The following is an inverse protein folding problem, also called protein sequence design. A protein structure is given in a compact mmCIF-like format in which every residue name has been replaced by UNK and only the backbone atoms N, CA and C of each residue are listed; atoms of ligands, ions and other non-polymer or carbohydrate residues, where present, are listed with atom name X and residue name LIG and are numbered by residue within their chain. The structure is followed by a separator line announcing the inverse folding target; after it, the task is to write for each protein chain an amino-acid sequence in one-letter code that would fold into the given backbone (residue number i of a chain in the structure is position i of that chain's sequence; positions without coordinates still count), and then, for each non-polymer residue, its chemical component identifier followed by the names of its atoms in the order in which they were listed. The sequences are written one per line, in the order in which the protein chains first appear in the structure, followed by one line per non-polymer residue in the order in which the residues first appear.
data_IF_556177747775
#
_entry.id   IF_556177747775
#
_cell.length_a   1.000
_cell.length_b   1.000
_cell.length_c   1.000
_cell.angle_alpha   90.00
_cell.angle_beta   90.00
_cell.angle_gamma   90.00
#
_symmetry.space_group_name_H-M   'P 1'
#
loop_
_entity.id
_entity.type
_entity.pdbx_description
1 polymer ?
#
# COMPACT_ATOMS: atom_id res chain seq x y z
N UNK A 1 -0.51 23.15 -45.47
CA UNK A 1 -1.45 23.34 -44.45
C UNK A 1 -2.40 22.58 -44.40
N UNK A 2 -2.46 21.31 -43.68
CA UNK A 2 -3.81 20.32 -44.05
C UNK A 2 -4.88 21.43 -42.33
N UNK A 3 -5.94 21.80 -42.88
CA UNK A 3 -6.80 21.76 -41.82
C UNK A 3 -7.26 21.04 -41.14
N UNK A 4 -7.25 20.93 -40.13
CA UNK A 4 -8.00 19.66 -39.32
C UNK A 4 -9.24 20.36 -38.85
N UNK A 5 -10.34 19.78 -39.70
CA UNK A 5 -11.84 20.09 -39.79
C UNK A 5 -12.30 18.74 -38.47
N UNK A 6 -12.33 19.25 -37.17
CA UNK A 6 -13.07 18.35 -36.45
C UNK A 6 -14.71 18.54 -36.46
N UNK A 7 -15.74 17.46 -36.85
CA UNK A 7 -16.99 17.54 -36.85
C UNK A 7 -17.21 17.56 -35.09
N UNK A 8 -18.49 18.62 -35.04
CA UNK A 8 -19.17 18.87 -33.43
C UNK A 8 -19.24 17.40 -32.53
N UNK A 9 -19.27 15.86 -33.05
CA UNK A 9 -19.35 14.90 -32.38
C UNK A 9 -18.08 14.79 -31.88
N UNK A 10 -16.66 14.90 -32.81
CA UNK A 10 -15.29 14.80 -32.68
C UNK A 10 -14.80 15.60 -31.95
N UNK A 11 -15.31 16.97 -31.85
CA UNK A 11 -15.00 18.04 -30.66
C UNK A 11 -15.70 17.29 -29.32
N UNK A 12 -16.47 16.93 -29.47
CA UNK A 12 -17.53 16.71 -28.02
C UNK A 12 -17.16 15.28 -27.94
N UNK A 13 -16.62 14.35 -28.43
CA UNK A 13 -15.60 12.94 -28.05
C UNK A 13 -14.42 13.16 -27.47
N UNK A 14 -13.84 14.32 -27.71
CA UNK A 14 -12.06 14.50 -27.71
C UNK A 14 -12.55 15.44 -26.75
N UNK A 15 -13.16 16.56 -26.34
CA UNK A 15 -13.34 17.49 -25.36
C UNK A 15 -14.29 16.69 -24.14
N UNK A 16 -14.45 15.59 -24.23
CA UNK A 16 -15.50 14.61 -22.94
C UNK A 16 -14.45 13.41 -22.61
N UNK A 17 -13.54 12.93 -23.74
CA UNK A 17 -12.40 12.46 -22.83
C UNK A 17 -11.32 13.17 -22.48
N UNK A 18 -11.49 14.09 -22.62
CA UNK A 18 -10.02 15.44 -21.91
C UNK A 18 -10.52 15.29 -20.85
N UNK A 19 -11.88 16.31 -20.58
CA UNK A 19 -12.31 16.35 -19.13
C UNK A 19 -12.25 15.31 -18.14
N UNK A 20 -13.13 13.60 -18.41
CA UNK A 20 -13.65 12.67 -18.08
C UNK A 20 -12.08 12.74 -17.60
N UNK A 21 -11.21 12.41 -17.80
CA UNK A 21 -9.73 11.72 -17.41
C UNK A 21 -8.87 12.33 -16.39
N UNK A 22 -9.81 13.68 -15.95
CA UNK A 22 -9.00 14.46 -15.27
C UNK A 22 -9.59 15.56 -14.34
N UNK A 23 -11.13 15.06 -14.01
CA UNK A 23 -11.60 15.64 -13.17
C UNK A 23 -12.44 14.18 -12.67
N UNK A 24 -11.87 13.76 -11.37
CA UNK A 24 -12.52 12.60 -10.94
C UNK A 24 -12.69 13.16 -9.55
N UNK A 25 -14.10 14.35 -9.74
CA UNK A 25 -14.48 14.54 -7.82
C UNK A 25 -14.45 13.24 -6.89
N UNK A 26 -13.65 13.36 -6.11
CA UNK A 26 -13.33 13.12 -4.73
C UNK A 26 -11.77 12.98 -4.75
N UNK A 27 -11.32 13.53 -5.76
CA UNK A 27 -9.32 13.70 -5.07
C UNK A 27 -9.48 14.66 -3.85
N UNK A 28 -9.31 14.46 -2.70
CA UNK A 28 -8.57 15.06 -2.08
C UNK A 28 -7.06 14.90 -1.90
N UNK A 29 -6.67 16.22 -2.08
CA UNK A 29 -5.35 16.25 -2.22
C UNK A 29 -4.86 17.69 -0.64
N UNK A 30 -4.02 16.85 0.00
CA UNK A 30 -3.81 17.62 1.09
C UNK A 30 -2.46 18.72 0.67
N UNK A 31 -1.46 19.48 1.55
CA UNK A 31 -0.90 20.08 1.82
C UNK A 31 0.37 19.20 2.69
N UNK A 32 1.65 18.75 2.46
CA UNK A 32 2.51 18.71 3.97
C UNK A 32 3.42 19.89 3.37
N UNK A 33 4.30 19.89 4.67
CA UNK A 33 5.16 20.86 4.66
C UNK A 33 6.70 20.28 4.28
N UNK A 34 7.52 20.92 3.34
CA UNK A 34 8.77 21.12 3.08
C UNK A 34 9.83 21.97 4.17
N UNK A 35 10.88 21.40 4.33
CA UNK A 35 12.16 22.35 4.87
C UNK A 35 12.25 23.06 4.03
N UNK A 36 13.21 24.27 4.26
CA UNK A 36 13.66 26.08 3.53
C UNK A 36 14.46 24.64 2.45
N UNK A 37 14.79 23.70 2.52
CA UNK A 37 15.68 23.23 1.29
C UNK A 37 14.98 22.79 0.05
N UNK A 38 13.45 22.76 0.24
CA UNK A 38 11.92 22.03 -0.65
C UNK A 38 12.37 20.65 -0.06
N UNK A 39 13.03 20.14 0.43
CA UNK A 39 12.99 18.59 0.75
C UNK A 39 11.80 18.61 2.03
N UNK A 40 11.27 17.21 1.78
CA UNK A 40 10.39 16.76 2.61
C UNK A 40 10.96 16.99 4.26
N UNK A 41 10.00 17.56 5.39
CA UNK A 41 9.96 16.94 6.48
C UNK A 41 8.94 15.89 6.98
N UNK A 42 9.92 14.93 7.79
CA UNK A 42 8.86 14.06 8.08
C UNK A 42 7.44 14.16 8.25
N UNK A 43 6.39 13.73 7.69
CA UNK A 43 5.57 13.16 7.06
C UNK A 43 5.04 13.30 8.85
N UNK A 44 3.35 13.70 8.84
CA UNK A 44 2.13 13.39 9.42
C UNK A 44 2.45 11.54 9.60
N UNK A 45 2.33 11.17 11.00
CA UNK A 45 1.92 9.60 11.12
C UNK A 45 1.37 8.80 9.67
N UNK A 46 2.38 7.83 9.42
CA UNK A 46 2.20 7.16 8.13
C UNK A 46 2.53 5.39 8.49
N UNK A 47 1.58 4.69 8.17
CA UNK A 47 1.78 3.02 8.77
C UNK A 47 2.00 2.86 7.36
N UNK A 48 3.09 1.65 8.09
CA UNK A 48 3.68 -0.05 7.35
C UNK A 48 2.50 -1.01 8.05
N UNK A 49 1.47 -1.65 7.27
CA UNK A 49 1.00 -2.48 7.85
C UNK A 49 1.53 -4.06 7.38
N UNK A 50 2.55 -4.52 7.57
CA UNK A 50 2.95 -5.48 7.73
C UNK A 50 1.90 -7.12 7.96
N UNK A 51 0.98 -7.18 6.67
CA UNK A 51 -0.02 -8.34 6.67
C UNK A 51 0.26 -9.76 6.20
N UNK A 52 0.83 -10.60 7.36
CA UNK A 52 1.18 -11.56 7.17
C UNK A 52 0.41 -12.72 7.13
N UNK A 53 0.15 -13.07 5.93
CA UNK A 53 -1.25 -14.23 5.36
C UNK A 53 -0.83 -15.75 5.92
N UNK A 54 -2.05 -16.06 6.72
CA UNK A 54 -1.41 -17.30 7.58
C UNK A 54 -0.94 -17.04 9.11
N UNK A 55 -0.04 -15.94 9.10
CA UNK A 55 0.35 -15.07 10.27
C UNK A 55 1.40 -16.13 10.89
N UNK A 56 2.12 -15.44 11.78
CA UNK A 56 2.61 -16.72 12.50
C UNK A 56 1.61 -16.52 13.94
N UNK A 57 2.46 -18.20 14.76
CA UNK A 57 1.56 -18.80 15.50
C UNK A 57 1.50 -18.01 16.75
N UNK A 58 0.54 -16.82 17.41
CA UNK A 58 1.37 -16.17 18.77
C UNK A 58 1.71 -17.08 19.69
N UNK A 59 1.50 -18.24 20.28
CA UNK A 59 1.55 -19.15 21.11
C UNK A 59 3.16 -19.63 21.10
N UNK A 60 3.90 -19.02 19.64
CA UNK A 60 5.35 -19.35 19.32
C UNK A 60 5.96 -18.44 19.04
N UNK A 61 5.26 -16.89 19.16
CA UNK A 61 6.18 -15.84 18.77
C UNK A 61 5.84 -14.31 19.81
N UNK A 62 5.09 -14.42 20.64
CA UNK A 62 4.39 -13.13 21.39
C UNK A 62 3.76 -13.44 22.50
N UNK A 63 2.72 -14.37 22.53
CA UNK A 63 2.29 -14.87 23.77
C UNK A 63 2.31 -16.35 24.15
N UNK A 64 3.32 -16.65 24.43
CA UNK A 64 3.56 -18.12 24.44
C UNK A 64 2.59 -18.53 25.56
N UNK A 65 2.51 -18.40 26.36
CA UNK A 65 2.06 -18.82 27.44
C UNK A 65 2.30 -20.08 28.20
N UNK A 66 3.56 -19.61 28.93
CA UNK A 66 4.81 -20.36 29.44
C UNK A 66 4.32 -21.47 30.60
N UNK A 67 3.38 -21.35 31.07
CA UNK A 67 2.56 -21.55 31.95
C UNK A 67 1.54 -22.99 31.85
N UNK A 68 1.26 -22.76 30.75
CA UNK A 68 0.21 -23.69 30.28
C UNK A 68 0.72 -25.34 29.98
N UNK A 69 0.04 -26.30 30.61
CA UNK A 69 0.33 -27.55 30.00
C UNK A 69 1.33 -27.53 28.70
N UNK A 70 2.15 -28.84 28.07
CA UNK A 70 3.04 -29.02 27.21
C UNK A 70 2.55 -28.70 25.93
N UNK A 71 0.54 -29.63 26.06
CA UNK A 71 0.07 -29.49 24.82
C UNK A 71 -0.94 -28.07 24.37
N UNK A 72 0.13 -27.03 25.08
CA UNK A 72 -1.19 -26.05 24.78
C UNK A 72 -0.14 -24.98 24.50
N UNK A 73 0.79 -25.05 24.38
CA UNK A 73 2.54 -24.18 24.79
C UNK A 73 3.40 -24.87 23.91
N UNK A 74 3.47 -23.52 22.95
CA UNK A 74 4.52 -23.92 21.83
C UNK A 74 5.71 -24.94 22.32
N UNK A 75 7.38 -25.22 21.62
CA UNK A 75 8.08 -26.22 22.30
C UNK A 75 9.30 -24.87 22.61
N UNK A 76 9.31 -23.54 22.88
CA UNK A 76 9.73 -22.81 22.70
C UNK A 76 10.09 -22.27 24.22
N UNK A 77 11.07 -21.34 24.67
CA UNK A 77 10.96 -20.32 26.17
C UNK A 77 11.03 -19.37 26.35
N UNK A 78 10.69 -18.38 26.74
CA UNK A 78 10.62 -17.29 26.42
C UNK A 78 11.75 -16.58 26.82
N UNK A 79 12.45 -15.52 26.37
CA UNK A 79 13.71 -14.60 27.09
C UNK A 79 13.29 -13.23 27.29
N UNK A 80 13.75 -12.83 27.99
CA UNK A 80 13.80 -11.36 28.98
C UNK A 80 14.22 -10.70 28.18
N UNK A 81 13.35 -9.13 28.32
CA UNK A 81 13.47 -8.28 26.70
C UNK A 81 13.65 -7.30 27.72
N UNK A 82 13.80 -5.97 26.93
CA UNK A 82 14.69 -4.33 27.51
C UNK A 82 13.54 -4.05 28.28
N UNK A 83 11.89 -4.01 28.25
CA UNK A 83 10.80 -3.89 28.86
C UNK A 83 11.03 -4.67 29.91
N UNK A 84 11.11 -4.33 31.42
CA UNK A 84 10.42 -5.12 32.59
C UNK A 84 8.99 -5.98 32.10
N UNK A 85 9.13 -7.03 32.49
CA UNK A 85 7.70 -7.74 32.65
C UNK A 85 7.48 -8.67 31.15
N UNK A 86 7.75 -7.31 29.83
CA UNK A 86 7.72 -8.34 28.77
C UNK A 86 8.16 -9.39 28.75
N UNK A 87 7.78 -10.54 28.01
CA UNK A 87 8.48 -12.04 27.59
C UNK A 87 7.71 -12.06 26.23
N UNK A 88 8.62 -12.47 25.17
CA UNK A 88 8.83 -13.14 23.90
C UNK A 88 9.31 -14.46 23.75
N UNK A 89 9.21 -15.07 23.07
CA UNK A 89 10.37 -16.21 22.01
C UNK A 89 11.56 -16.04 21.89
N UNK A 90 12.00 -16.93 22.35
CA UNK A 90 13.68 -16.71 22.71
C UNK A 90 14.19 -16.71 21.15
N UNK A 91 13.95 -17.60 20.23
CA UNK A 91 14.42 -17.01 18.63
C UNK A 91 14.62 -15.36 18.29
N UNK A 92 13.83 -14.79 19.23
CA UNK A 92 13.46 -13.40 18.52
C UNK A 92 14.60 -12.58 19.65
N UNK A 93 15.80 -13.00 19.23
CA UNK A 93 17.41 -12.38 20.00
C UNK A 93 17.57 -10.87 19.69
N UNK A 94 17.13 -9.91 18.46
CA UNK A 94 17.65 -8.80 18.03
C UNK A 94 15.96 -8.10 18.85
N UNK A 95 14.98 -8.50 18.41
CA UNK A 95 13.71 -8.11 18.66
C UNK A 95 13.13 -7.62 20.29
N UNK A 96 13.98 -8.77 20.88
CA UNK A 96 14.19 -8.71 22.73
C UNK A 96 14.67 -7.02 23.31
N UNK A 97 15.57 -6.40 22.79
CA UNK A 97 16.59 -5.76 22.42
C UNK A 97 15.44 -4.35 22.01
N UNK A 98 14.26 -4.57 21.68
CA UNK A 98 14.08 -3.18 20.66
C UNK A 98 12.55 -3.06 21.50
N UNK A 99 11.84 -4.11 22.56
CA UNK A 99 10.61 -3.93 23.01
C UNK A 99 10.09 -2.70 23.75
N UNK A 100 11.39 -1.52 23.90
CA UNK A 100 10.97 -0.20 24.16
C UNK A 100 10.28 0.60 22.86
N UNK A 101 10.59 -0.02 21.74
CA UNK A 101 10.44 1.04 20.43
C UNK A 101 8.73 0.33 20.18
N UNK A 102 8.65 -0.58 20.55
CA UNK A 102 7.13 -1.15 20.24
C UNK A 102 5.83 -1.78 21.44
N UNK A 103 4.76 -1.75 20.83
CA UNK A 103 3.95 -2.19 22.01
C UNK A 103 3.28 -3.14 21.87
N UNK A 104 3.18 -4.35 22.40
CA UNK A 104 2.48 -5.34 22.19
C UNK A 104 0.93 -5.59 22.57
N UNK A 105 0.19 -5.88 21.57
CA UNK A 105 -1.43 -6.11 22.23
C UNK A 105 -1.84 -7.27 22.73
N UNK A 106 -1.59 -7.86 23.05
CA UNK A 106 -2.21 -9.37 23.47
C UNK A 106 -3.81 -9.41 23.95
N UNK A 107 -4.59 -8.51 23.74
CA UNK A 107 -5.81 -7.88 23.68
C UNK A 107 -6.98 -8.45 23.09
N UNK A 108 -6.24 -8.62 21.56
CA UNK A 108 -7.24 -8.73 20.53
C UNK A 108 -7.94 -10.19 20.55
N UNK A 109 -9.25 -9.98 19.96
CA UNK A 109 -10.15 -10.85 19.95
C UNK A 109 -10.99 -10.58 18.75
N UNK A 110 -11.94 -11.34 17.84
CA UNK A 110 -12.90 -10.94 17.32
C UNK A 110 -13.92 -11.81 17.36
N UNK A 111 -15.30 -11.20 17.42
CA UNK A 111 -16.71 -11.96 17.79
C UNK A 111 -17.13 -13.20 16.60
N UNK A 112 -18.00 -13.66 16.99
CA UNK A 112 -18.69 -15.03 16.48
C UNK A 112 -17.27 -15.76 16.23
N UNK A 113 -18.37 -16.92 15.83
CA UNK A 113 -17.34 -18.14 14.66
C UNK A 113 -16.39 -18.22 13.61
N UNK A 114 -15.67 -16.92 13.43
CA UNK A 114 -14.55 -16.39 12.35
C UNK A 114 -13.67 -17.95 12.31
N UNK A 115 -13.57 -18.70 11.64
CA UNK A 115 -12.97 -20.24 10.94
C UNK A 115 -12.08 -20.11 9.85
N UNK A 116 -12.12 -19.46 8.78
CA UNK A 116 -11.11 -19.08 7.75
C UNK A 116 -10.46 -17.97 7.23
N UNK A 117 -9.97 -18.10 6.14
CA UNK A 117 -8.76 -16.61 6.32
C UNK A 117 -9.58 -15.37 6.01
N UNK A 118 -10.20 -15.73 4.72
CA UNK A 118 -10.82 -14.30 4.09
C UNK A 118 -11.97 -13.89 4.84
N UNK A 119 -12.88 -14.42 5.68
CA UNK A 119 -13.68 -14.00 7.10
C UNK A 119 -12.86 -12.87 8.23
N UNK A 120 -11.22 -13.63 8.41
CA UNK A 120 -10.33 -13.24 9.43
C UNK A 120 -9.90 -12.17 8.69
N UNK A 121 -9.16 -12.17 7.60
CA UNK A 121 -8.33 -10.76 6.96
C UNK A 121 -9.60 -9.61 6.49
N UNK A 122 -10.86 -10.15 6.29
CA UNK A 122 -11.82 -9.13 6.21
C UNK A 122 -12.13 -8.21 7.45
N UNK A 123 -12.43 -8.89 8.25
CA UNK A 123 -12.90 -8.39 9.41
C UNK A 123 -11.84 -7.76 10.13
N UNK A 124 -10.72 -8.07 10.54
CA UNK A 124 -9.07 -6.80 10.37
C UNK A 124 -9.32 -6.12 10.07
N UNK A 125 -9.32 -6.09 8.52
CA UNK A 125 -8.31 -4.81 7.94
C UNK A 125 -9.85 -3.77 7.41
N UNK A 126 -11.27 -4.35 7.77
CA UNK A 126 -12.57 -3.35 7.67
C UNK A 126 -13.28 -3.07 8.55
N UNK A 127 -12.69 -3.80 10.06
CA UNK A 127 -13.53 -4.01 11.50
C UNK A 127 -15.27 -4.58 11.27
N UNK A 128 -15.29 -5.41 10.04
CA UNK A 128 -16.44 -5.65 9.96
C UNK A 128 -16.61 -7.11 10.52
N UNK A 129 -17.75 -8.07 10.94
CA UNK A 129 -17.47 -9.34 11.18
C UNK A 129 -19.04 -9.88 11.18
N UNK A 130 -19.98 -8.99 10.92
CA UNK A 130 -21.75 -9.05 10.63
C UNK A 130 -21.49 -9.91 9.12
N UNK A 131 -20.79 -9.82 8.12
CA UNK A 131 -21.78 -10.17 6.86
C UNK A 131 -20.39 -10.71 6.62
N UNK A 132 -20.59 -12.27 6.11
CA UNK A 132 -19.08 -12.76 6.08
C UNK A 132 -19.10 -12.47 4.17
N UNK A 133 -17.75 -12.78 4.27
CA UNK A 133 -17.32 -12.49 2.86
C UNK A 133 -18.06 -13.83 2.04
N UNK A 134 -18.34 -13.44 0.54
CA UNK A 134 -18.98 -14.46 0.09
C UNK A 134 -18.15 -14.16 -1.15
N UNK A 135 -17.78 -15.17 -1.72
CA UNK A 135 -16.80 -15.37 -3.28
C UNK A 135 -17.61 -14.56 -3.95
N UNK A 136 -17.30 -13.81 -5.07
CA UNK A 136 -17.29 -13.30 -6.05
C UNK A 136 -18.88 -12.02 -5.57
N UNK A 137 -18.79 -11.76 -4.26
CA UNK A 137 -19.93 -10.65 -3.92
C UNK A 137 -18.69 -9.59 -2.94
N UNK A 138 -18.77 -8.19 -3.37
CA UNK A 138 -17.92 -7.65 -3.02
C UNK A 138 -18.86 -6.98 -1.92
N UNK A 139 -18.23 -7.28 -0.29
CA UNK A 139 -19.45 -6.40 0.60
C UNK A 139 -19.00 -5.24 0.24
N UNK A 140 -19.07 -4.25 0.32
CA UNK A 140 -18.80 -2.60 -0.23
C UNK A 140 -18.28 -1.90 0.87
N UNK A 141 -17.07 -2.73 1.72
CA UNK A 141 -16.70 -2.40 2.22
C UNK A 141 -15.24 -1.58 2.29
N UNK A 142 -14.91 -0.47 2.65
CA UNK A 142 -13.57 0.21 2.98
C UNK A 142 -12.67 -0.62 3.55
N UNK A 143 -11.28 -0.61 3.50
CA UNK A 143 -10.23 -1.06 4.08
C UNK A 143 -9.59 0.00 5.00
N UNK A 144 -8.52 -0.15 5.64
CA UNK A 144 -8.14 0.18 6.47
C UNK A 144 -7.35 1.41 5.89
N UNK A 145 -6.17 1.21 4.82
CA UNK A 145 -5.91 1.79 4.48
C UNK A 145 -6.74 3.02 3.12
N UNK A 146 -7.89 2.56 2.69
CA UNK A 146 -9.10 3.04 2.25
C UNK A 146 -9.57 4.37 3.05
N UNK A 147 -9.44 4.06 4.27
CA UNK A 147 -10.29 5.22 5.02
C UNK A 147 -8.92 6.22 5.59
N UNK A 148 -8.12 5.63 5.50
CA UNK A 148 -6.62 6.54 5.69
C UNK A 148 -6.31 7.61 4.13
N UNK A 149 -6.66 7.14 3.21
CA UNK A 149 -6.55 7.99 2.14
C UNK A 149 -7.76 8.64 1.88
N UNK A 150 -8.85 8.95 2.59
CA UNK A 150 -10.18 9.11 2.44
C UNK A 150 -9.43 10.60 3.56
N UNK A 151 -8.88 10.59 4.91
CA UNK A 151 -9.29 11.12 5.84
C UNK A 151 -7.63 11.69 5.31
N UNK A 152 -6.71 11.22 5.44
CA UNK A 152 -4.99 11.59 5.41
C UNK A 152 -4.42 11.41 3.90
N UNK A 153 -5.56 12.12 2.79
CA UNK A 153 -4.40 11.90 1.64
C UNK A 153 -2.98 12.48 1.94
N UNK A 154 -2.05 11.83 0.92
CA UNK A 154 -0.48 12.16 0.54
C UNK A 154 -0.80 13.22 -0.39
N UNK A 155 0.12 14.27 0.08
CA UNK A 155 0.14 15.33 -0.71
C UNK A 155 1.56 15.46 -1.57
N UNK A 156 2.57 14.74 -1.75
CA UNK A 156 3.25 14.76 -2.08
C UNK A 156 3.67 13.26 -3.12
N UNK A 157 3.01 12.50 -3.40
CA UNK A 157 2.87 11.69 -4.04
C UNK A 157 1.06 11.04 -4.38
N UNK A 158 0.97 11.08 -5.61
CA UNK A 158 -0.36 11.03 -6.07
C UNK A 158 -1.33 9.65 -5.51
N UNK A 159 -0.19 8.66 -4.98
CA UNK A 159 -0.72 7.38 -4.21
C UNK A 159 -1.06 7.91 -2.62
N UNK A 160 -1.94 7.66 -1.62
CA UNK A 160 -2.68 7.61 -0.83
C UNK A 160 -2.08 6.28 -0.14
N UNK A 161 -2.60 5.44 -0.38
CA UNK A 161 -3.10 4.02 -0.11
C UNK A 161 -2.16 3.02 -0.88
N UNK A 162 -0.92 2.00 -0.68
CA UNK A 162 -0.64 1.03 -1.61
C UNK A 162 -0.72 0.06 -0.91
N UNK A 163 -0.58 -1.06 -1.69
CA UNK A 163 -0.41 -2.29 -1.01
C UNK A 163 0.91 -3.01 -2.09
N UNK A 164 1.69 -3.61 -1.01
CA UNK A 164 2.85 -4.10 -2.12
C UNK A 164 3.03 -5.80 -1.95
N UNK A 165 2.43 -6.56 -3.47
CA UNK A 165 2.16 -7.47 -3.38
C UNK A 165 1.28 -8.09 -2.95
N UNK A 166 -0.43 -8.14 -3.44
CA UNK A 166 -1.44 -8.64 -3.29
C UNK A 166 -1.55 -10.49 -3.33
N UNK A 167 -1.02 -10.90 -2.26
CA UNK A 167 -1.52 -12.24 -1.83
C UNK A 167 -0.85 -13.61 -3.15
N UNK A 168 0.00 -13.94 -3.00
CA UNK A 168 0.29 -14.95 -4.29
C UNK A 168 0.59 -16.39 -3.73
N UNK A 169 0.23 -17.21 -4.75
CA UNK A 169 0.24 -18.69 -4.73
C UNK A 169 -1.01 -19.22 -4.43
N UNK A 170 -1.63 -20.18 -4.99
CA UNK A 170 -2.43 -21.36 -4.96
C UNK A 170 -2.12 -22.03 -3.77
N UNK A 171 -2.50 -22.47 -2.44
CA UNK A 171 -3.92 -21.41 -2.25
C UNK A 171 -4.05 -20.04 -2.11
N UNK A 172 -4.64 -19.28 -2.75
CA UNK A 172 -4.63 -17.25 -2.30
C UNK A 172 -5.46 -18.01 -1.21
N UNK A 173 -5.05 -17.47 0.11
CA UNK A 173 -5.69 -17.59 1.22
C UNK A 173 -5.95 -15.74 1.54
N UNK A 174 -6.16 -14.97 0.33
CA UNK A 174 -6.58 -13.93 0.42
C UNK A 174 -8.50 -13.68 0.20
N UNK A 175 -9.11 -12.68 0.96
CA UNK A 175 -10.34 -12.93 0.54
C UNK A 175 -10.01 -11.97 -0.98
N UNK A 176 -11.12 -12.34 -1.43
CA UNK A 176 -11.23 -11.89 -3.02
C UNK A 176 -11.72 -10.23 -3.04
N UNK A 177 -12.45 -9.47 -2.44
CA UNK A 177 -12.84 -8.29 -2.04
C UNK A 177 -11.71 -7.73 -1.15
N UNK A 178 -10.63 -8.11 -0.95
CA UNK A 178 -9.73 -7.15 -0.05
C UNK A 178 -8.69 -6.53 -1.34
N UNK A 179 -8.46 -4.77 -0.46
CA UNK A 179 -8.14 -4.18 -1.12
C UNK A 179 -8.96 -3.33 -2.32
N UNK A 180 -10.27 -3.24 -2.24
CA UNK A 180 -11.17 -2.01 -2.87
C UNK A 180 -11.83 -0.77 -1.76
N UNK A 181 -11.89 -0.25 -2.28
CA UNK A 181 -12.48 1.31 -1.94
C UNK A 181 -13.88 1.62 -1.29
N UNK A 182 -14.30 -0.04 -1.44
CA UNK A 182 -15.80 -0.41 -0.61
C UNK A 182 -16.61 0.91 -0.85
N UNK A 183 -17.98 1.96 -0.35
CA UNK A 183 -18.45 2.61 -0.57
C UNK A 183 -17.82 3.84 -0.48
N UNK A 184 -16.13 4.06 -0.03
CA UNK A 184 -15.63 5.55 -0.31
C UNK A 184 -15.67 5.59 -2.19
N UNK A 185 -15.68 4.37 -2.46
CA UNK A 185 -14.76 4.88 -3.89
C UNK A 185 -13.94 4.35 -4.24
N UNK A 186 -13.35 3.67 -5.90
CA UNK A 186 -12.19 3.06 -6.07
C UNK A 186 -11.01 4.48 -5.70
N UNK A 187 -10.95 5.66 -6.02
CA UNK A 187 -10.05 6.73 -5.54
C UNK A 187 -9.46 6.48 -4.11
N UNK A 188 -9.62 5.57 -3.37
CA UNK A 188 -9.31 5.53 -2.34
C UNK A 188 -9.25 3.89 -2.00
N UNK A 189 -9.21 3.16 -3.24
CA UNK A 189 -8.26 1.86 -3.16
C UNK A 189 -7.19 1.77 -2.85
N UNK A 190 -6.31 0.68 -2.50
CA UNK A 190 -5.17 1.16 -2.94
C UNK A 190 -4.49 0.84 -4.18
N UNK A 191 -3.40 1.41 -4.59
CA UNK A 191 -2.47 1.12 -5.95
C UNK A 191 -1.68 -0.34 -5.60
N UNK A 192 -1.95 -1.49 -6.24
CA UNK A 192 -1.32 -2.21 -5.63
C UNK A 192 0.03 -2.68 -6.84
N UNK A 193 1.05 -3.35 -5.76
CA UNK A 193 2.32 -3.09 -6.70
C UNK A 193 3.08 -4.26 -6.64
N UNK A 194 3.58 -4.47 -7.94
CA UNK A 194 4.28 -6.36 -7.98
C UNK A 194 3.20 -7.43 -7.59
N UNK A 195 3.72 -8.38 -7.84
CA UNK A 195 3.30 -9.98 -7.84
C UNK A 195 4.41 -10.47 -7.51
N UNK A 196 4.12 -12.43 -7.95
CA UNK A 196 5.26 -13.08 -7.89
C UNK A 196 5.98 -13.56 -8.86
N UNK A 197 5.80 -12.46 -9.98
CA UNK A 197 6.56 -12.79 -11.48
C UNK A 197 7.19 -11.18 -11.46
N UNK A 198 7.20 -10.15 -10.73
CA UNK A 198 7.52 -9.02 -10.75
C UNK A 198 7.46 -8.34 -9.45
N UNK A 199 8.24 -7.86 -8.57
CA UNK A 199 8.57 -7.53 -7.52
C UNK A 199 9.91 -6.71 -7.28
N UNK A 200 10.39 -6.60 -6.32
CA UNK A 200 11.45 -5.36 -6.21
C UNK A 200 12.99 -6.15 -5.61
N UNK A 201 12.56 -7.37 -5.24
CA UNK A 201 14.07 -8.47 -4.98
C UNK A 201 14.14 -9.19 -6.75
N UNK A 202 13.06 -8.80 -7.92
CA UNK A 202 13.66 -8.89 -8.94
C UNK A 202 14.98 -7.84 -9.72
N UNK A 203 15.95 -8.08 -10.54
CA UNK A 203 16.70 -7.31 -11.36
C UNK A 203 15.73 -6.01 -12.29
N UNK A 204 14.67 -6.94 -13.10
CA UNK A 204 13.76 -6.42 -13.93
C UNK A 204 12.39 -5.93 -13.24
N UNK A 205 12.76 -5.77 -11.98
CA UNK A 205 11.34 -5.00 -11.36
C UNK A 205 10.57 -3.78 -12.28
N UNK A 206 9.79 -3.82 -12.83
CA UNK A 206 9.06 -2.56 -13.00
C UNK A 206 7.74 -2.44 -11.96
N UNK A 207 8.08 -0.49 -11.96
CA UNK A 207 6.65 0.08 -11.09
C UNK A 207 5.42 -0.19 -12.10
N UNK A 208 4.11 0.19 -10.96
CA UNK A 208 2.96 0.33 -11.56
C UNK A 208 2.87 1.45 -12.72
N UNK A 209 2.87 1.07 -14.16
CA UNK A 209 2.03 2.16 -15.07
C UNK A 209 1.60 3.09 -14.35
N UNK A 210 0.95 3.81 -13.35
CA UNK A 210 0.23 4.82 -12.54
C UNK A 210 1.59 5.28 -12.55
N UNK A 211 2.73 4.97 -12.66
CA UNK A 211 4.59 5.58 -12.03
C UNK A 211 4.93 5.72 -13.50
N UNK A 212 4.33 5.07 -14.15
CA UNK A 212 5.37 4.90 -15.21
C UNK A 212 4.52 6.32 -15.89
N UNK A 213 5.61 7.43 -16.14
CA UNK A 213 5.23 8.48 -17.01
C UNK A 213 4.75 8.10 -18.78
N UNK A 214 3.42 8.62 -18.80
CA UNK A 214 3.49 8.35 -20.73
C UNK A 214 4.34 9.16 -21.31
N UNK A 215 4.86 9.58 -22.18
CA UNK A 215 5.38 10.35 -22.29
C UNK A 215 5.52 11.99 -22.31
N UNK A 216 6.28 12.20 -21.35
CA UNK A 216 6.08 13.23 -20.53
C UNK A 216 5.82 14.49 -21.54
N UNK A 217 6.86 15.13 -22.70
CA UNK A 217 6.32 15.82 -23.60
C UNK A 217 5.25 16.00 -24.08
N UNK A 218 4.52 14.80 -24.73
CA UNK A 218 3.20 14.19 -24.96
C UNK A 218 2.51 15.09 -23.24
N UNK A 219 2.17 14.42 -22.48
CA UNK A 219 1.55 15.14 -21.66
C UNK A 219 1.61 16.49 -20.90
N UNK A 220 2.67 16.89 -20.93
CA UNK A 220 3.09 18.71 -21.15
C UNK A 220 2.03 19.32 -22.09
N UNK A 221 1.92 18.70 -23.37
CA UNK A 221 1.54 19.20 -24.82
C UNK A 221 0.07 19.40 -24.33
N UNK A 222 -0.55 18.23 -23.32
CA UNK A 222 -1.96 18.35 -24.07
C UNK A 222 -2.29 19.33 -22.69
N UNK A 223 -1.78 19.60 -21.25
CA UNK A 223 -1.59 20.62 -20.72
C UNK A 223 -1.51 21.80 -21.06
N UNK A 224 -0.61 22.16 -21.36
CA UNK A 224 -0.87 23.18 -22.63
C UNK A 224 -1.71 23.71 -23.53
N UNK A 225 -2.05 22.46 -24.12
CA UNK A 225 -3.39 22.64 -25.06
C UNK A 225 -4.93 22.73 -24.32
N UNK A 226 -4.98 22.01 -22.99
CA UNK A 226 -5.88 22.53 -22.18
C UNK A 226 -6.01 23.95 -21.34
N UNK A 227 -4.79 24.33 -21.00
CA UNK A 227 -4.96 25.42 -20.92
C UNK A 227 -5.59 26.61 -22.05
N UNK A 228 -4.70 26.84 -23.28
CA UNK A 228 -4.85 27.68 -24.28
C UNK A 228 -6.54 27.24 -24.78
N UNK A 229 -7.60 26.41 -23.98
CA UNK A 229 -9.00 25.83 -24.48
C UNK A 229 -9.80 27.01 -23.30
N UNK A 230 -9.50 26.92 -21.84
CA UNK A 230 -9.75 27.54 -20.82
C UNK A 230 -9.56 29.18 -20.85
N UNK A 231 -11.17 29.42 -20.86
CA UNK A 231 -11.93 30.47 -20.60
C UNK A 231 -11.12 31.71 -19.33
N UNK A 232 -10.15 32.60 -18.82
CA UNK A 232 -9.89 33.46 -17.71
C UNK A 232 -11.09 33.78 -17.25
N UNK A 233 -12.27 34.10 -18.01
CA UNK A 233 -13.42 34.59 -17.75
C UNK A 233 -14.17 33.47 -17.17
N UNK A 234 -14.21 32.00 -16.76
CA UNK A 234 -14.95 31.39 -16.40
C UNK A 234 -14.06 31.42 -15.02
N UNK A 235 -13.05 31.76 -14.66
CA UNK A 235 -12.23 31.42 -13.67
C UNK A 235 -12.71 32.74 -12.19
N UNK A 236 -14.05 33.44 -12.56
CA UNK A 236 -14.22 34.45 -11.68
C UNK A 236 -15.31 33.12 -10.85
N UNK A 237 -15.70 32.14 -11.23
CA UNK A 237 -16.36 31.32 -10.72
C UNK A 237 -15.96 30.51 -9.48
N UNK A 238 -16.12 30.18 -8.25
CA UNK A 238 -15.36 29.43 -7.02
C UNK A 238 -15.10 28.46 -7.49
N UNK A 239 -15.94 27.61 -8.27
CA UNK A 239 -15.69 26.56 -8.05
C UNK A 239 -15.68 25.54 -9.72
N UNK A 240 -15.08 26.56 -10.86
CA UNK A 240 -14.31 26.65 -11.43
C UNK A 240 -12.53 26.61 -10.79
N UNK A 241 -12.16 27.52 -10.14
CA UNK A 241 -10.82 28.06 -9.59
C UNK A 241 -10.90 26.47 -8.95
N UNK A 242 -11.92 26.03 -7.82
CA UNK A 242 -11.38 24.94 -7.05
C UNK A 242 -11.15 24.01 -8.07
N UNK A 243 -11.98 23.31 -9.40
CA UNK A 243 -11.19 22.43 -9.80
C UNK A 243 -10.09 22.81 -11.01
N UNK A 244 -9.86 23.83 -11.18
CA UNK A 244 -7.99 23.99 -12.02
C UNK A 244 -7.49 23.74 -11.02
N UNK A 245 -7.73 24.79 -9.62
CA UNK A 245 -6.25 23.93 -7.94
C UNK A 245 -6.72 22.84 -8.51
N UNK A 246 -7.67 21.58 -8.43
CA UNK A 246 -7.50 20.41 -7.89
C UNK A 246 -6.61 19.48 -8.80
N UNK A 247 -6.57 20.27 -10.08
CA UNK A 247 -6.01 19.72 -11.53
C UNK A 247 -4.88 20.02 -11.60
N UNK A 248 -4.71 21.39 -10.84
CA UNK A 248 -3.11 21.30 -11.01
C UNK A 248 -2.38 20.66 -9.86
N UNK A 249 -2.93 20.87 -8.68
CA UNK A 249 -2.65 19.87 -7.81
C UNK A 249 -2.13 18.23 -7.94
N UNK A 250 -2.95 17.76 -8.87
CA UNK A 250 -2.81 16.41 -9.50
C UNK A 250 -2.01 16.19 -10.16
N UNK A 251 -1.87 17.04 -11.14
CA UNK A 251 -0.43 16.87 -12.50
C UNK A 251 0.83 17.24 -11.78
N UNK A 252 1.05 18.20 -10.57
CA UNK A 252 2.25 18.19 -9.75
C UNK A 252 2.46 17.11 -9.00
N UNK A 253 1.02 16.43 -8.28
CA UNK A 253 1.27 14.98 -7.50
C UNK A 253 1.95 14.25 -8.61
N UNK A 254 1.43 14.22 -9.81
CA UNK A 254 1.88 13.02 -11.04
C UNK A 254 2.87 12.93 -11.25
N UNK A 255 3.58 14.36 -11.62
CA UNK A 255 4.93 14.26 -12.44
C UNK A 255 6.14 14.55 -11.14
N UNK A 256 5.63 14.80 -9.92
CA UNK A 256 6.74 14.36 -8.84
C UNK A 256 7.33 13.33 -9.25
N UNK A 257 8.86 14.05 -8.84
CA UNK A 257 10.17 12.83 -9.25
C UNK A 257 10.08 11.99 -7.97
N UNK A 258 9.63 12.23 -6.75
CA UNK A 258 9.55 11.61 -5.42
C UNK A 258 9.20 10.58 -5.83
N UNK A 259 7.65 10.54 -5.96
CA UNK A 259 6.93 9.69 -5.88
C UNK A 259 7.97 8.36 -6.86
N UNK A 260 8.21 8.77 -8.18
CA UNK A 260 9.24 7.53 -8.97
C UNK A 260 10.42 7.29 -8.34
N UNK A 261 11.28 7.97 -7.82
CA UNK A 261 12.41 7.42 -7.11
C UNK A 261 12.25 6.43 -6.30
N UNK A 262 11.24 6.70 -5.11
CA UNK A 262 10.37 5.15 -4.67
C UNK A 262 10.67 4.24 -4.82
N UNK A 263 10.77 4.27 -6.42
CA UNK A 263 11.01 2.67 -6.73
C UNK A 263 12.42 2.47 -7.55
N UNK A 264 13.20 3.35 -7.41
CA UNK A 264 14.70 3.25 -7.63
C UNK A 264 15.37 2.40 -6.32
N UNK A 265 15.23 1.40 -6.18
CA UNK A 265 16.12 0.84 -4.94
C UNK A 265 17.39 0.77 -5.16
N UNK A 266 18.04 1.04 -6.33
CA UNK A 266 19.34 1.06 -6.54
C UNK A 266 20.26 2.16 -5.97
N UNK A 267 19.70 3.70 -5.26
CA UNK A 267 19.85 4.73 -5.01
C UNK A 267 19.87 4.55 -3.10
N UNK A 268 19.37 3.11 -2.60
CA UNK A 268 19.85 2.66 -1.32
C UNK A 268 21.06 1.86 -1.23
N UNK A 269 22.28 2.13 -0.16
CA UNK A 269 23.76 1.46 -0.05
C UNK A 269 23.25 -0.06 -0.23
N UNK A 270 23.96 -0.42 -0.92
CA UNK A 270 24.07 -2.42 -0.89
C UNK A 270 23.76 -2.82 0.78
N UNK A 271 24.87 -2.34 1.30
CA UNK A 271 24.78 -2.50 3.09
C UNK A 271 22.69 -2.57 3.34
N UNK A 272 22.13 -1.28 2.72
CA UNK A 272 20.94 -0.84 3.68
C UNK A 272 19.80 -2.43 2.90
N UNK A 273 20.00 -2.16 1.59
CA UNK A 273 19.67 -3.99 0.85
C UNK A 273 19.43 -5.18 1.35
N UNK A 274 20.76 -5.37 1.80
CA UNK A 274 21.06 -6.62 2.36
C UNK A 274 20.76 -6.90 3.72
N UNK A 275 20.44 -5.90 4.54
CA UNK A 275 20.14 -5.77 5.93
C UNK A 275 18.68 -5.91 5.71
N UNK A 276 17.83 -5.74 4.60
CA UNK A 276 16.26 -5.78 4.65
C UNK A 276 16.37 -7.23 4.00
N UNK A 277 17.54 -7.82 3.84
CA UNK A 277 16.98 -8.97 2.99
C UNK A 277 16.89 -9.25 1.31
N UNK A 278 17.90 -9.71 0.69
CA UNK A 278 17.27 -9.84 -0.96
C UNK A 278 16.45 -11.00 -1.39
N UNK A 279 15.30 -10.93 -0.25
CA UNK A 279 14.09 -11.68 -0.77
C UNK A 279 13.13 -10.76 -0.83
N UNK A 280 11.74 -11.16 -1.33
CA UNK A 280 10.66 -10.54 -1.74
C UNK A 280 10.09 -9.71 -0.49
N UNK A 281 9.91 -10.09 0.60
CA UNK A 281 8.90 -9.47 1.87
C UNK A 281 10.29 -8.03 2.21
N UNK A 282 11.72 -8.68 2.12
CA UNK A 282 12.79 -7.48 2.62
C UNK A 282 12.97 -6.71 1.86
N UNK A 283 12.85 -6.70 0.42
CA UNK A 283 12.82 -5.85 -0.45
C UNK A 283 11.81 -4.75 -0.64
N UNK A 284 10.36 -5.76 -0.39
CA UNK A 284 8.94 -5.41 -0.42
C UNK A 284 9.43 -3.88 1.06
N UNK A 285 9.84 -4.26 1.90
CA UNK A 285 9.67 -3.44 3.41
C UNK A 285 10.52 -2.34 3.36
N UNK A 286 11.69 -2.49 2.32
CA UNK A 286 12.82 -1.19 1.71
C UNK A 286 11.69 -0.31 1.04
N UNK A 287 11.08 -0.92 -0.15
CA UNK A 287 10.12 0.10 -0.82
C UNK A 287 9.00 0.40 -0.40
N UNK A 288 8.14 -0.02 0.75
CA UNK A 288 7.08 0.44 1.82
C UNK A 288 7.92 1.61 2.38
N UNK A 289 9.22 1.76 3.37
CA UNK A 289 10.10 2.83 3.68
C UNK A 289 9.59 3.76 2.50
N UNK A 290 10.99 3.37 1.66
CA UNK A 290 10.73 4.43 0.57
C UNK A 290 9.36 5.16 -0.07
N UNK A 291 8.39 4.56 0.01
CA UNK A 291 7.35 5.21 -0.93
C UNK A 291 6.57 5.90 0.90
N UNK A 292 6.59 5.84 1.80
CA UNK A 292 6.19 6.48 3.00
C UNK A 292 7.47 7.79 2.86
N UNK A 293 8.83 7.52 2.90
CA UNK A 293 9.26 8.90 2.79
C UNK A 293 8.93 9.79 1.86
N UNK A 294 8.39 8.89 0.35
CA UNK A 294 8.09 9.82 -0.64
C UNK A 294 6.60 10.58 -0.43
N UNK A 295 5.92 10.06 0.76
CA UNK A 295 4.28 10.80 1.17
C UNK A 295 3.32 9.64 1.06
N UNK A 296 3.35 8.58 1.15
CA UNK A 296 2.48 7.47 0.90
C UNK A 296 1.84 7.52 2.54
N UNK A 297 0.57 6.94 2.30
CA UNK A 297 0.44 7.55 3.94
C UNK A 297 0.34 6.32 4.83
N UNK A 298 -0.60 5.21 3.92
CA UNK A 298 -0.64 3.98 4.23
C UNK A 298 0.07 3.17 3.35
N UNK A 299 0.52 1.89 3.71
CA UNK A 299 1.39 0.72 2.73
C UNK A 299 1.23 -0.80 3.27
N UNK A 300 0.32 -1.44 3.23
CA UNK A 300 0.55 -2.79 2.98
C UNK A 300 1.47 -3.65 2.92
N UNK A 301 2.37 -4.33 3.04
CA UNK A 301 2.88 -5.22 2.82
C UNK A 301 3.05 -6.65 3.03
N UNK A 302 3.32 -7.18 2.20
CA UNK A 302 2.89 -8.69 2.02
C UNK A 302 4.19 -9.46 1.44
N UNK A 303 5.08 -10.25 1.14
CA UNK A 303 5.93 -11.32 0.52
C UNK A 303 6.56 -12.36 1.62
N UNK A 304 7.11 -12.90 0.65
CA UNK A 304 7.85 -14.37 1.22
C UNK A 304 9.55 -14.06 1.18
N UNK A 305 10.15 -14.88 2.48
CA UNK A 305 11.19 -14.80 2.46
C UNK A 305 12.30 -16.03 1.47
N UNK A 306 11.14 -16.79 0.41
CA UNK A 306 11.62 -18.11 0.14
C UNK A 306 11.24 -19.49 0.62
N UNK A 307 11.60 -20.69 -0.27
CA UNK A 307 11.69 -21.93 0.68
C UNK A 307 13.12 -21.63 0.99
N UNK A 308 12.75 -23.03 2.13
CA UNK A 308 13.99 -23.43 2.90
C UNK A 308 14.70 -24.49 2.16
N UNK A 309 16.18 -24.65 2.42
CA UNK A 309 16.87 -25.21 1.23
C UNK A 309 16.17 -26.95 1.33
N UNK A 310 16.18 -27.54 2.15
CA UNK A 310 15.57 -28.83 2.56
C UNK A 310 14.19 -28.90 2.41
N UNK A 311 13.53 -28.16 1.43
CA UNK A 311 11.78 -28.14 1.23
C UNK A 311 11.77 -28.38 0.11
N UNK A 312 11.49 -29.25 -0.44
CA UNK A 312 11.00 -29.39 -2.02
C UNK A 312 9.63 -29.30 -2.66
N UNK A 313 9.03 -29.02 -1.54
CA UNK A 313 7.27 -29.13 -2.17
C UNK A 313 6.96 -27.53 -1.25
N UNK A 314 5.93 -27.87 -2.05
CA UNK A 314 5.01 -26.50 -1.45
C UNK A 314 4.77 -25.17 -2.48
N UNK A 315 4.21 -24.13 -2.30
CA UNK A 315 4.62 -22.92 -2.60
C UNK A 315 5.61 -22.39 -3.38
N UNK A 316 6.46 -21.49 -4.06
CA UNK A 316 7.66 -21.00 -3.39
C UNK A 316 7.45 -19.50 -3.07
N UNK A 317 6.05 -19.17 -2.89
CA UNK A 317 5.64 -17.82 -2.67
C UNK A 317 4.53 -17.03 -1.74
N UNK A 318 4.59 -18.16 -0.62
CA UNK A 318 3.33 -18.31 0.18
C UNK A 318 3.95 -17.41 1.44
N UNK A 319 3.49 -16.21 2.05
CA UNK A 319 4.13 -15.26 2.76
C UNK A 319 4.74 -16.18 4.56
N UNK A 320 3.78 -17.11 4.94
CA UNK A 320 4.06 -17.64 6.33
C UNK A 320 3.53 -19.09 6.62
N UNK A 321 2.54 -19.27 6.39
CA UNK A 321 1.75 -20.46 5.99
C UNK A 321 2.09 -20.97 4.92
N UNK A 322 3.28 -21.82 4.90
CA UNK A 322 4.17 -22.68 4.06
C UNK A 322 3.11 -24.13 4.14
N UNK A 323 2.28 -24.29 5.00
CA UNK A 323 1.67 -25.61 4.41
C UNK A 323 0.81 -26.26 3.48
N UNK A 324 1.30 -26.95 2.95
CA UNK A 324 0.67 -27.21 1.64
C UNK A 324 1.66 -28.51 0.70
#
# INVERSE_FOLDING_TARGET
MNDFQLNRRQALIASGLGTLSLGMPGMVMGSDKVDASGKAVASDKCCIFVLLCGGPSHVDTWDMKPEAPVDFRGPYEPIATRVPGMRINEMHTRLAQLTDHFTLINSMSHPGAISNHFDAMHNLLSGQSERRVQNGRPNDQPYMGSFVAKHKPSTRNFVSNAWLIKCVGPPVFCAPNIGIGGYLGSAYAPVFVGSAKNHPAMENFEPPRIYNPYDEARFEERKSLLASLESPILDKDQQVRDWSDLREKTYDALTRQEGREAFDLDREPQSVRDRYGMHPIGQNLLLARRMVESGVRFVTVNGWTGQADHDKKGPPSSSWDMHG
#
